data_IF_350094712852
#
_entry.id   IF_350094712852
#
_cell.length_a   1.000
_cell.length_b   1.000
_cell.length_c   1.000
_cell.angle_alpha   90.00
_cell.angle_beta   90.00
_cell.angle_gamma   90.00
#
_symmetry.space_group_name_H-M   'P 1'
#
loop_
_entity.id
_entity.type
_entity.pdbx_description
1 polymer ?
#
# COMPACT_ATOMS: atom_id res chain seq x y z
N UNK A 1 0.28 12.90 15.43
CA UNK A 1 0.52 11.88 14.87
C UNK A 1 -0.15 11.54 13.70
N UNK A 2 -1.63 12.08 13.67
CA UNK A 2 -2.74 11.77 12.84
C UNK A 2 -2.64 12.91 11.92
N UNK A 3 -2.18 14.17 11.87
CA UNK A 3 -2.82 14.81 10.67
C UNK A 3 -1.61 14.67 9.82
N UNK A 4 -0.04 14.42 9.43
CA UNK A 4 0.41 13.66 8.41
C UNK A 4 -0.42 12.56 7.73
N UNK A 5 -1.05 12.01 8.20
CA UNK A 5 -2.00 10.71 7.56
C UNK A 5 -2.80 11.37 6.90
N UNK A 6 -3.56 12.49 7.59
CA UNK A 6 -4.98 13.05 6.93
C UNK A 6 -4.38 13.70 5.77
N UNK A 7 -3.38 14.19 6.06
CA UNK A 7 -2.74 15.02 4.57
C UNK A 7 -2.04 14.21 3.77
N UNK A 8 -1.49 12.91 3.91
CA UNK A 8 -1.27 12.20 2.79
C UNK A 8 -2.17 11.58 2.31
N UNK A 9 -3.41 11.17 2.88
CA UNK A 9 -4.65 10.48 2.74
C UNK A 9 -5.54 11.39 1.78
N UNK A 10 -5.51 12.64 1.99
CA UNK A 10 -6.31 13.64 1.29
C UNK A 10 -5.38 13.69 -0.11
N UNK A 11 -4.32 13.99 0.05
CA UNK A 11 -3.18 14.20 -1.24
C UNK A 11 -3.46 12.78 -1.81
N UNK A 12 -3.86 11.71 -1.14
CA UNK A 12 -3.63 10.57 -2.17
C UNK A 12 -4.91 10.44 -3.10
N UNK A 13 -6.24 10.74 -2.49
CA UNK A 13 -7.98 10.66 -2.79
C UNK A 13 -8.00 11.94 -3.58
N UNK A 14 -7.02 12.92 -3.93
CA UNK A 14 -7.34 13.71 -5.22
C UNK A 14 -6.32 13.05 -6.36
N UNK A 15 -5.13 12.29 -6.28
CA UNK A 15 -4.36 11.81 -6.91
C UNK A 15 -4.90 10.75 -7.67
N UNK A 16 -5.47 9.83 -6.76
CA UNK A 16 -5.78 8.66 -7.06
C UNK A 16 -7.15 8.88 -8.32
N UNK A 17 -8.10 9.75 -7.51
CA UNK A 17 -9.18 9.94 -8.47
C UNK A 17 -9.26 10.64 -9.69
N UNK A 18 -7.78 11.21 -9.88
CA UNK A 18 -7.69 12.17 -11.01
C UNK A 18 -7.31 10.82 -11.91
N UNK A 19 -6.23 10.03 -11.56
CA UNK A 19 -5.43 9.02 -11.65
C UNK A 19 -6.45 7.89 -12.82
N UNK A 20 -7.22 7.99 -12.08
CA UNK A 20 -7.90 6.71 -12.56
C UNK A 20 -9.31 7.21 -13.54
N UNK A 21 -9.28 8.71 -13.67
CA UNK A 21 -10.40 8.59 -15.02
C UNK A 21 -9.53 8.80 -16.06
N UNK A 22 -7.98 8.25 -16.33
CA UNK A 22 -6.97 8.46 -17.56
C UNK A 22 -6.93 6.65 -17.63
N UNK A 23 -6.28 6.04 -16.41
CA UNK A 23 -5.96 5.07 -16.62
C UNK A 23 -6.86 3.44 -15.55
N UNK A 24 -6.92 2.80 -16.13
CA UNK A 24 -7.30 1.12 -15.81
C UNK A 24 -6.45 0.60 -14.75
N UNK A 25 -5.34 1.03 -15.41
CA UNK A 25 -4.36 0.48 -14.35
C UNK A 25 -3.38 1.14 -13.19
N UNK A 26 -2.88 0.97 -12.05
CA UNK A 26 -1.88 2.50 -11.39
C UNK A 26 -1.22 1.36 -10.55
N UNK A 27 -0.11 1.68 -10.52
CA UNK A 27 0.86 1.58 -9.03
C UNK A 27 0.94 2.51 -8.37
N UNK A 28 0.94 2.45 -7.31
CA UNK A 28 1.07 3.34 -6.07
C UNK A 28 2.51 3.12 -5.13
N UNK A 29 3.17 4.04 -4.92
CA UNK A 29 4.44 3.58 -4.33
C UNK A 29 4.04 4.13 -2.92
N UNK A 30 4.61 4.10 -1.84
CA UNK A 30 4.26 3.84 -0.70
C UNK A 30 5.95 3.60 0.48
N UNK A 31 6.32 4.37 1.68
CA UNK A 31 7.31 3.88 1.95
C UNK A 31 6.33 2.73 3.15
N UNK A 32 5.51 3.16 4.01
CA UNK A 32 4.53 2.58 5.03
C UNK A 32 3.55 1.97 4.45
N UNK A 33 3.40 0.56 4.74
CA UNK A 33 2.27 0.15 4.36
C UNK A 33 0.80 0.96 4.67
N UNK A 34 -0.15 0.51 4.21
CA UNK A 34 -1.12 1.16 4.02
C UNK A 34 -2.60 0.37 4.77
N UNK A 35 -2.17 -1.03 5.40
CA UNK A 35 -2.90 -1.85 5.25
C UNK A 35 -2.10 -3.09 6.62
N UNK A 36 -2.90 -3.34 7.49
CA UNK A 36 -2.63 -4.23 8.51
C UNK A 36 -1.86 -5.79 7.65
N UNK A 37 -2.47 -6.41 6.96
CA UNK A 37 -2.70 -7.56 5.87
C UNK A 37 -1.30 -7.18 5.37
N UNK A 38 -0.63 -5.96 5.08
CA UNK A 38 1.01 -5.62 4.65
C UNK A 38 2.10 -5.49 5.33
N UNK A 39 1.02 -5.56 6.97
CA UNK A 39 2.63 -5.22 7.83
C UNK A 39 3.07 -6.90 8.30
N UNK A 40 4.11 -7.16 7.43
CA UNK A 40 4.94 -8.01 7.70
C UNK A 40 5.88 -8.27 8.71
N UNK A 41 5.96 -9.22 9.11
CA UNK A 41 7.20 -9.05 9.87
C UNK A 41 7.37 -10.25 10.57
N UNK A 42 8.85 -11.25 10.28
CA UNK A 42 9.00 -12.49 10.35
C UNK A 42 7.99 -13.74 9.97
N UNK A 43 7.53 -13.04 8.54
CA UNK A 43 6.23 -14.21 8.38
C UNK A 43 5.12 -14.00 8.79
N UNK A 44 4.72 -12.78 10.03
CA UNK A 44 3.68 -13.00 10.65
C UNK A 44 3.02 -11.08 9.88
N UNK A 45 1.29 -11.56 10.20
CA UNK A 45 1.54 -9.68 10.46
C UNK A 45 1.52 -9.18 11.84
N UNK A 46 1.73 -7.81 11.60
CA UNK A 46 2.90 -7.23 13.06
C UNK A 46 1.36 -7.23 13.85
N UNK A 47 1.32 -7.49 15.37
CA UNK A 47 0.21 -7.29 15.62
C UNK A 47 -0.44 -5.96 16.48
N UNK A 48 -1.92 -5.73 16.93
CA UNK A 48 -2.25 -4.73 17.52
C UNK A 48 -1.57 -3.69 18.10
N UNK A 49 -0.95 -3.83 19.03
CA UNK A 49 -0.16 -3.14 19.98
C UNK A 49 0.92 -2.13 18.84
N UNK A 50 1.43 -2.68 17.75
CA UNK A 50 2.64 -2.12 17.06
C UNK A 50 1.78 -1.64 16.18
N UNK A 51 0.57 -2.07 15.42
CA UNK A 51 -0.03 -1.25 14.52
C UNK A 51 0.05 0.32 14.07
N UNK A 52 -0.55 0.95 14.93
CA UNK A 52 -0.63 2.18 15.36
C UNK A 52 1.17 2.91 14.44
N UNK A 53 2.22 2.42 14.59
CA UNK A 53 2.97 2.97 14.28
C UNK A 53 3.89 2.24 13.08
N UNK A 54 3.32 1.46 12.42
CA UNK A 54 3.72 0.38 10.84
C UNK A 54 2.78 0.45 9.75
N UNK A 55 1.62 1.03 10.30
CA UNK A 55 0.91 1.04 9.07
C UNK A 55 -0.07 2.44 9.21
N UNK A 56 -0.78 3.22 7.63
CA UNK A 56 -1.41 4.15 7.77
C UNK A 56 -2.66 3.99 7.47
N UNK A 57 -3.60 3.54 8.52
CA UNK A 57 -4.96 2.94 8.29
C UNK A 57 -6.19 4.17 7.65
N UNK A 58 -5.99 5.19 7.46
CA UNK A 58 -6.32 6.45 6.92
C UNK A 58 -6.31 6.37 5.34
N UNK A 59 -5.41 6.20 5.18
CA UNK A 59 -4.75 5.86 3.31
C UNK A 59 -5.93 4.41 2.86
N UNK A 60 -5.06 3.69 3.78
CA UNK A 60 -5.88 2.42 3.71
C UNK A 60 -7.27 3.06 3.22
N UNK A 61 -8.18 3.65 3.84
CA UNK A 61 -9.15 3.51 4.13
C UNK A 61 -9.74 4.28 2.76
N UNK A 62 -8.71 5.37 2.19
CA UNK A 62 -9.31 6.07 0.92
C UNK A 62 -8.87 5.18 -0.10
N UNK A 63 -7.85 4.47 -0.52
CA UNK A 63 -7.99 3.19 -1.35
C UNK A 63 -8.92 2.27 -1.52
N UNK A 64 -9.30 2.15 0.10
CA UNK A 64 -11.01 1.07 -0.39
C UNK A 64 -11.91 1.50 -0.65
N UNK A 65 -12.24 2.75 -0.16
CA UNK A 65 -13.14 3.53 -1.05
C UNK A 65 -13.26 3.85 -2.19
N UNK A 66 -11.56 4.40 -2.70
CA UNK A 66 -11.99 4.35 -4.10
C UNK A 66 -12.05 3.21 -5.03
N UNK A 67 -11.01 2.23 -4.73
CA UNK A 67 -11.38 1.28 -5.57
C UNK A 67 -12.46 0.32 -5.49
N UNK A 68 -13.34 0.41 -4.65
CA UNK A 68 -14.65 0.06 -4.48
C UNK A 68 -15.96 0.78 -5.39
N UNK A 69 -15.33 1.96 -5.39
CA UNK A 69 -16.12 2.78 -6.30
C UNK A 69 -15.98 2.75 -7.92
N UNK A 70 -14.83 2.25 -8.37
CA UNK A 70 -14.21 1.93 -9.72
C UNK A 70 -13.65 0.66 -9.64
N UNK A 71 -14.63 -0.46 -9.50
CA UNK A 71 -14.06 -2.13 -9.97
C UNK A 71 -13.57 -2.22 -11.16
N UNK A 72 -13.75 -1.46 -11.99
CA UNK A 72 -13.20 -1.76 -13.43
C UNK A 72 -11.06 -1.08 -13.38
N UNK A 73 -11.17 -0.21 -12.35
CA UNK A 73 -9.34 -0.16 -12.39
C UNK A 73 -9.20 -1.15 -11.48
N UNK A 74 -7.19 -1.46 -11.70
CA UNK A 74 -6.81 -1.92 -10.73
C UNK A 74 -5.55 -0.85 -10.16
N UNK A 75 -5.33 -1.50 -8.88
CA UNK A 75 -4.39 -0.96 -8.06
C UNK A 75 -3.21 -2.13 -7.71
N UNK A 76 -2.60 -1.72 -8.37
CA UNK A 76 -1.22 -2.38 -6.85
C UNK A 76 -0.44 -1.43 -6.32
N UNK A 77 -0.21 -1.54 -4.85
CA UNK A 77 0.50 -0.39 -4.03
C UNK A 77 1.74 -1.42 -3.58
N UNK A 78 2.53 -1.02 -3.98
CA UNK A 78 4.09 -1.01 -3.68
C UNK A 78 4.98 -0.64 -2.02
N UNK A 79 4.97 -1.22 -0.89
CA UNK A 79 5.55 -0.78 0.40
C UNK A 79 6.57 -1.76 0.95
N UNK A 80 7.17 -1.14 1.77
CA UNK A 80 8.12 -1.64 2.60
C UNK A 80 8.15 -1.50 4.40
N UNK A 81 9.03 -0.63 4.82
CA UNK A 81 8.81 -0.36 6.31
C UNK A 81 9.42 -1.63 7.38
N UNK A 82 8.12 -2.18 7.13
CA UNK A 82 8.77 -3.54 8.23
C UNK A 82 9.59 -4.40 7.68
N UNK A 83 10.38 -4.23 6.66
CA UNK A 83 11.49 -5.06 6.26
C UNK A 83 11.21 -6.89 6.20
N UNK A 84 10.02 -7.42 6.60
CA UNK A 84 9.52 -8.68 6.28
C UNK A 84 8.58 -8.15 4.43
N UNK A 85 8.66 -9.14 3.50
CA UNK A 85 8.10 -9.59 2.37
C UNK A 85 6.91 -9.98 2.06
N UNK A 86 5.56 -9.83 1.83
CA UNK A 86 4.98 -10.62 1.51
C UNK A 86 3.57 -9.98 0.47
N UNK A 87 2.36 -10.62 0.00
CA UNK A 87 1.67 -9.81 -0.69
C UNK A 87 -0.06 -10.10 -0.25
N UNK A 88 -0.65 -8.85 0.23
CA UNK A 88 -1.83 -9.47 0.62
C UNK A 88 -3.10 -8.74 -0.74
N UNK A 89 -4.01 -9.07 -1.04
CA UNK A 89 -4.95 -8.78 -1.84
C UNK A 89 -6.58 -8.16 -1.13
N UNK A 90 -6.63 -7.03 -0.96
CA UNK A 90 -7.46 -6.21 0.21
C UNK A 90 -8.76 -6.09 -0.55
N UNK A 91 -8.83 -6.13 -2.15
CA UNK A 91 -10.13 -5.51 -2.34
C UNK A 91 -9.84 -6.79 -4.30
N UNK A 92 -10.80 -7.50 -5.19
CA UNK A 92 -10.53 -8.13 -6.20
C UNK A 92 -9.76 -7.01 -7.03
N UNK A 93 -9.59 -5.86 -7.17
CA UNK A 93 -8.65 -4.93 -8.13
C UNK A 93 -8.15 -4.21 -6.94
N UNK A 94 -7.70 -4.41 -5.60
CA UNK A 94 -7.16 -4.03 -4.94
C UNK A 94 -5.53 -4.67 -4.22
N UNK A 95 -4.31 -4.93 -4.64
CA UNK A 95 -3.30 -5.57 -4.02
C UNK A 95 -2.09 -4.75 -3.63
N UNK A 96 -1.53 -5.34 -2.34
CA UNK A 96 -0.33 -4.59 -1.73
C UNK A 96 0.73 -5.29 -1.72
N UNK A 97 2.25 -5.57 -2.23
CA UNK A 97 3.09 -6.10 -1.84
C UNK A 97 3.87 -5.21 -1.29
N UNK A 98 4.50 -5.96 -0.08
CA UNK A 98 5.60 -5.19 0.96
C UNK A 98 6.67 -6.23 0.48
N UNK A 99 7.87 -5.23 0.37
CA UNK A 99 9.60 -5.23 -0.34
C UNK A 99 10.21 -5.26 0.97
N UNK A 100 10.83 -6.72 1.03
CA UNK A 100 11.27 -7.25 2.11
C UNK A 100 13.09 -6.41 2.41
N UNK A 101 13.73 -6.48 3.64
CA UNK A 101 14.82 -5.56 3.61
C UNK A 101 15.62 -6.40 4.85
N UNK A 102 17.13 -6.51 4.17
CA UNK A 102 17.58 -7.32 4.99
C UNK A 102 19.07 -6.29 5.36
N UNK A 103 19.63 -6.20 6.67
CA UNK A 103 20.67 -5.11 6.70
C UNK A 103 22.07 -5.32 6.14
N UNK A 104 22.25 -4.31 5.49
CA UNK A 104 23.82 -4.33 4.48
C UNK A 104 23.65 -5.24 3.52
N UNK A 105 22.37 -5.52 3.22
CA UNK A 105 22.25 -6.55 1.74
C UNK A 105 21.14 -5.80 0.79
N UNK A 106 21.24 -4.84 0.28
CA UNK A 106 20.19 -4.09 -0.91
C UNK A 106 19.88 -5.24 -2.12
N UNK A 107 18.75 -5.36 -2.23
CA UNK A 107 18.25 -6.26 -3.26
C UNK A 107 16.85 -5.58 -3.76
N UNK A 108 16.62 -6.12 -5.67
CA UNK A 108 15.97 -5.71 -5.92
C UNK A 108 14.74 -6.33 -5.38
N UNK A 109 13.68 -6.28 -5.12
CA UNK A 109 11.90 -6.90 -4.88
C UNK A 109 11.86 -7.93 -6.08
N UNK A 110 11.12 -6.78 -7.40
CA UNK A 110 10.46 -7.34 -8.17
C UNK A 110 10.63 -6.27 -9.61
N UNK A 111 10.74 -6.77 -10.53
CA UNK A 111 10.70 -6.15 -11.73
C UNK A 111 8.93 -5.83 -12.68
N UNK A 112 8.93 -4.59 -12.71
CA UNK A 112 7.68 -4.55 -13.00
C UNK A 112 7.61 -4.19 -14.61
N UNK A 113 6.84 -4.73 -15.64
CA UNK A 113 6.97 -4.54 -16.84
C UNK A 113 5.47 -3.90 -17.33
N UNK A 114 5.74 -2.48 -17.41
CA UNK A 114 4.70 -1.97 -18.14
C UNK A 114 4.52 -2.12 -20.03
N UNK A 115 3.27 -2.60 -19.73
CA UNK A 115 3.18 -2.76 -21.57
C UNK A 115 2.31 -1.69 -22.10
#
# INVERSE_FOLDING_TARGET
MNELGDEAARYLKHQLLSAITRFSRLILLTHVPPFKEACWFEEKISDDDFLPHFTCGVVGDVLIATMRAHPECRLTVLCGHTHGEGEATILPNLTVKTGGAKYGRPRLNELIVVK
#
